data_IF_786100643212
#
_entry.id   IF_786100643212
#
_cell.length_a   1.000
_cell.length_b   1.000
_cell.length_c   1.000
_cell.angle_alpha   90.00
_cell.angle_beta   90.00
_cell.angle_gamma   90.00
#
_symmetry.space_group_name_H-M   'P 1'
#
loop_
_entity.id
_entity.type
_entity.pdbx_description
1 polymer ?
#
# COMPACT_ATOMS: atom_id res chain seq x y z
N UNK A 1 6.46 -20.83 -32.70
CA UNK A 1 5.59 -20.55 -31.81
C UNK A 1 5.90 -20.83 -30.63
N UNK A 2 6.15 -20.10 -29.34
CA UNK A 2 7.06 -19.63 -28.42
C UNK A 2 5.71 -19.90 -27.14
N UNK A 3 5.81 -21.07 -26.75
CA UNK A 3 5.12 -21.75 -26.00
C UNK A 3 4.63 -20.48 -24.51
N UNK A 4 3.27 -19.83 -24.35
CA UNK A 4 2.82 -19.13 -23.56
C UNK A 4 3.19 -19.75 -21.91
N UNK A 5 4.55 -19.09 -21.29
CA UNK A 5 4.06 -19.46 -19.89
C UNK A 5 2.92 -19.76 -19.18
N UNK A 6 2.76 -20.71 -18.68
CA UNK A 6 1.58 -20.70 -18.09
C UNK A 6 1.66 -20.23 -16.53
N UNK A 7 0.65 -18.76 -15.97
CA UNK A 7 1.02 -18.29 -15.14
C UNK A 7 0.87 -18.91 -13.81
N UNK A 8 1.75 -19.33 -13.06
CA UNK A 8 1.53 -19.45 -12.17
C UNK A 8 1.45 -18.68 -10.68
N UNK A 9 0.39 -18.61 -10.17
CA UNK A 9 -0.01 -17.73 -8.54
C UNK A 9 0.75 -17.68 -7.80
N UNK A 10 0.96 -16.21 -7.48
CA UNK A 10 2.18 -15.86 -6.80
C UNK A 10 2.29 -16.63 -5.07
N UNK A 11 3.08 -16.66 -4.85
CA UNK A 11 3.52 -17.10 -3.43
C UNK A 11 2.99 -15.97 -2.45
N UNK A 12 2.53 -16.56 -0.84
CA UNK A 12 2.55 -15.22 0.04
C UNK A 12 4.41 -15.22 0.81
N UNK A 13 4.11 -13.32 0.37
CA UNK A 13 5.86 -13.19 1.01
C UNK A 13 5.97 -13.57 2.29
N UNK A 14 6.52 -13.49 3.06
CA UNK A 14 7.26 -14.26 4.61
C UNK A 14 6.35 -12.68 5.28
N UNK A 15 5.53 -13.07 6.58
CA UNK A 15 5.32 -12.01 7.29
C UNK A 15 4.24 -11.26 7.32
N UNK A 16 4.00 -10.60 7.61
CA UNK A 16 2.41 -9.32 7.76
C UNK A 16 2.78 -8.00 7.68
N UNK A 17 1.92 -7.36 6.22
CA UNK A 17 2.13 -5.95 5.88
C UNK A 17 1.47 -5.52 6.27
N UNK A 18 1.55 -4.55 7.25
CA UNK A 18 0.52 -3.54 8.05
C UNK A 18 0.46 -2.44 7.02
N UNK A 19 -0.88 -1.88 6.82
CA UNK A 19 -1.64 -1.19 6.49
C UNK A 19 -2.11 0.07 7.35
N UNK A 20 -1.47 1.59 6.87
CA UNK A 20 -2.56 2.45 7.78
C UNK A 20 -2.87 3.74 7.01
N UNK A 21 -4.23 3.41 6.82
CA UNK A 21 -4.71 4.78 5.91
C UNK A 21 -4.73 5.64 6.53
N UNK A 22 -4.25 6.91 6.16
CA UNK A 22 -4.27 8.09 6.77
C UNK A 22 -4.94 9.27 6.07
N UNK A 23 -5.25 10.06 7.09
CA UNK A 23 -6.75 11.35 6.81
C UNK A 23 -5.98 12.33 7.55
N UNK A 24 -5.90 13.48 6.73
CA UNK A 24 -5.74 14.87 7.61
C UNK A 24 -6.79 15.21 8.55
N UNK A 25 -6.94 15.80 9.57
CA UNK A 25 -8.82 16.23 10.13
C UNK A 25 -8.43 17.35 9.34
N UNK A 26 -9.87 17.82 9.16
CA UNK A 26 -10.24 19.09 8.40
C UNK A 26 -9.81 20.28 8.54
N UNK A 27 -9.49 20.60 9.43
CA UNK A 27 -8.60 21.71 9.76
C UNK A 27 -6.69 22.20 9.51
N UNK A 28 -6.77 20.63 9.04
CA UNK A 28 -4.86 20.46 9.12
C UNK A 28 -5.19 20.83 7.35
N UNK A 29 -3.78 21.53 6.57
CA UNK A 29 -3.79 21.19 4.91
C UNK A 29 -2.92 20.15 5.06
N UNK A 30 -2.89 19.80 3.38
CA UNK A 30 -2.00 18.56 3.26
C UNK A 30 -0.53 18.57 3.48
N UNK A 31 -0.18 19.83 3.00
CA UNK A 31 1.45 20.16 3.09
C UNK A 31 1.80 20.55 4.50
N UNK A 32 1.40 20.69 5.48
CA UNK A 32 1.13 20.17 7.03
C UNK A 32 0.93 19.14 7.51
N UNK A 33 0.16 18.31 7.08
CA UNK A 33 -0.16 16.81 7.16
C UNK A 33 1.49 15.95 7.01
N UNK A 34 1.39 16.25 5.60
CA UNK A 34 3.34 15.88 5.21
C UNK A 34 4.26 16.28 5.47
N UNK A 35 4.78 17.57 5.87
CA UNK A 35 5.38 17.94 6.84
C UNK A 35 5.82 17.10 8.21
N UNK A 36 4.59 17.63 8.45
CA UNK A 36 4.97 16.75 10.01
C UNK A 36 5.14 14.70 10.47
N UNK A 37 4.53 14.47 8.93
CA UNK A 37 4.48 12.81 9.16
C UNK A 37 6.05 13.16 9.07
N UNK A 38 6.82 13.37 7.47
CA UNK A 38 8.16 13.27 7.40
C UNK A 38 8.82 13.65 8.43
N UNK A 39 9.14 14.96 9.44
CA UNK A 39 10.10 15.46 10.25
C UNK A 39 9.66 15.30 11.13
N UNK A 40 8.46 14.46 11.93
CA UNK A 40 8.71 14.47 12.88
C UNK A 40 7.92 12.97 13.41
N UNK A 41 7.31 12.44 12.71
CA UNK A 41 6.63 11.16 12.86
C UNK A 41 7.42 9.71 12.31
N UNK A 42 7.92 9.96 11.52
CA UNK A 42 8.83 9.08 10.43
C UNK A 42 9.89 8.79 11.15
N UNK A 43 10.85 10.11 11.82
CA UNK A 43 12.21 9.48 12.82
C UNK A 43 11.59 8.61 13.82
N UNK A 44 10.41 8.82 14.74
CA UNK A 44 10.37 8.22 16.04
C UNK A 44 9.87 7.02 15.43
N UNK A 45 9.09 6.57 14.32
CA UNK A 45 9.20 5.22 13.77
C UNK A 45 10.36 4.46 13.78
N UNK A 46 11.18 5.01 13.04
CA UNK A 46 12.49 4.69 12.20
C UNK A 46 13.14 4.05 14.00
N UNK A 47 12.88 5.30 14.99
CA UNK A 47 14.00 4.99 15.86
C UNK A 47 13.47 4.23 16.70
N UNK A 48 11.79 3.64 16.78
CA UNK A 48 11.30 2.64 17.56
C UNK A 48 11.74 1.35 16.78
N UNK A 49 11.79 1.39 15.66
CA UNK A 49 11.88 -0.11 14.86
C UNK A 49 13.58 -0.42 15.76
N UNK A 50 14.56 0.44 15.01
CA UNK A 50 15.92 0.01 15.75
C UNK A 50 15.92 0.26 17.45
N UNK A 51 15.44 0.42 18.15
CA UNK A 51 15.56 0.08 19.24
C UNK A 51 15.27 -1.27 19.56
N UNK A 52 13.43 -1.41 19.24
CA UNK A 52 13.56 -2.88 19.32
C UNK A 52 13.92 -3.72 18.85
N UNK A 53 14.24 -3.49 17.58
CA UNK A 53 15.49 -4.59 17.11
C UNK A 53 16.84 -4.77 17.65
N UNK A 54 17.11 -3.47 18.63
CA UNK A 54 18.17 -3.99 19.56
C UNK A 54 18.48 -4.80 20.90
N UNK A 55 17.18 -4.88 21.02
CA UNK A 55 16.42 -5.57 22.37
C UNK A 55 15.98 -6.80 21.47
N UNK A 56 16.43 -7.93 20.50
CA UNK A 56 15.64 -8.76 19.91
C UNK A 56 14.15 -8.62 20.31
N UNK A 57 13.25 -7.89 19.84
CA UNK A 57 12.05 -7.74 19.60
C UNK A 57 11.38 -7.72 18.59
N UNK A 58 10.13 -7.54 18.57
CA UNK A 58 9.41 -7.77 17.18
C UNK A 58 9.63 -5.69 16.71
N UNK A 59 9.61 -5.84 15.38
CA UNK A 59 9.67 -4.78 15.16
C UNK A 59 9.26 -4.61 13.47
N UNK A 60 9.38 -3.32 12.99
CA UNK A 60 9.10 -3.29 11.46
C UNK A 60 10.08 -3.12 11.16
N UNK A 61 10.42 -4.54 9.78
CA UNK A 61 11.74 -4.84 9.15
C UNK A 61 11.49 -3.61 7.97
N UNK A 62 10.31 -3.45 7.32
CA UNK A 62 9.84 -1.89 6.25
C UNK A 62 9.14 -0.79 6.66
N UNK A 63 9.66 0.13 5.78
CA UNK A 63 8.80 1.36 6.02
C UNK A 63 8.77 1.99 5.30
N UNK A 64 7.41 1.97 4.61
CA UNK A 64 7.19 3.19 2.99
C UNK A 64 5.48 3.68 3.37
N UNK A 65 5.94 4.89 3.10
CA UNK A 65 4.18 5.83 2.88
C UNK A 65 4.31 5.99 1.41
N UNK A 66 2.69 5.71 0.85
CA UNK A 66 1.78 6.05 -0.28
C UNK A 66 1.54 7.87 0.26
N UNK A 67 2.49 8.60 -0.78
CA UNK A 67 1.63 10.12 -0.59
C UNK A 67 0.14 9.76 -1.77
N UNK A 68 -1.12 9.86 -1.73
CA UNK A 68 -1.69 9.84 -2.73
C UNK A 68 -2.43 11.34 -3.32
N UNK A 69 -2.14 11.15 -4.54
CA UNK A 69 -2.44 12.52 -5.58
C UNK A 69 -3.92 12.99 -4.99
N UNK A 70 -4.57 14.42 -5.38
CA UNK A 70 -6.09 14.38 -5.43
C UNK A 70 -6.60 13.84 -6.48
N UNK A 71 -8.14 13.49 -6.03
CA UNK A 71 -8.72 13.41 -7.53
C UNK A 71 -9.01 14.49 -8.30
N UNK A 72 -9.82 14.57 -9.44
CA UNK A 72 -10.14 15.40 -10.52
C UNK A 72 -11.27 16.86 -9.71
N UNK A 73 -11.36 16.90 -8.61
CA UNK A 73 -12.08 17.63 -7.79
C UNK A 73 -11.05 18.15 -6.64
N UNK A 74 -10.15 17.81 -6.72
CA UNK A 74 -8.89 18.40 -5.35
C UNK A 74 -8.92 17.67 -4.41
N UNK A 75 -9.90 16.65 -4.28
CA UNK A 75 -10.39 16.03 -2.86
C UNK A 75 -9.50 14.54 -2.98
N UNK A 76 -9.16 14.91 -1.08
CA UNK A 76 -8.25 13.54 -1.16
C UNK A 76 -9.04 12.92 -0.34
N UNK A 77 -10.08 11.67 -0.86
CA UNK A 77 -10.25 10.41 0.18
C UNK A 77 -9.38 9.80 1.34
N UNK A 78 -8.07 9.66 1.04
CA UNK A 78 -6.96 9.21 2.08
C UNK A 78 -5.55 10.46 1.42
N UNK A 79 -5.16 11.12 2.26
CA UNK A 79 -4.13 11.60 2.13
C UNK A 79 -2.85 10.60 1.81
N UNK A 80 -2.82 9.54 2.25
CA UNK A 80 -1.79 8.45 2.02
C UNK A 80 -1.67 7.22 2.85
N UNK A 81 -1.20 6.18 2.54
CA UNK A 81 -0.73 4.90 3.57
C UNK A 81 0.21 4.97 4.01
N UNK A 82 0.48 4.79 4.94
CA UNK A 82 1.91 3.92 5.82
C UNK A 82 1.74 2.18 5.50
N UNK A 83 2.67 2.04 4.71
CA UNK A 83 2.93 0.38 5.02
C UNK A 83 4.35 -0.63 5.88
N UNK A 84 3.98 -0.82 6.92
CA UNK A 84 5.05 -1.72 7.55
C UNK A 84 4.74 -3.04 7.46
N UNK A 85 6.26 -3.63 7.15
CA UNK A 85 6.79 -5.43 6.86
C UNK A 85 6.77 -6.01 8.48
N UNK A 86 6.26 -6.41 9.34
CA UNK A 86 6.81 -7.35 10.16
C UNK A 86 6.68 -8.81 10.10
N UNK A 87 7.69 -9.29 10.30
CA UNK A 87 7.73 -10.94 10.63
C UNK A 87 6.15 -11.58 11.40
N UNK A 88 5.66 -11.36 12.13
CA UNK A 88 4.08 -11.47 12.71
C UNK A 88 3.14 -9.91 12.39
N UNK A 89 1.84 -10.31 12.13
CA UNK A 89 1.00 -8.84 12.62
C UNK A 89 1.23 -8.55 14.13
N UNK A 90 1.48 -7.75 14.40
CA UNK A 90 1.39 -7.11 15.72
C UNK A 90 -0.10 -6.84 16.42
N UNK A 91 -0.30 -7.06 17.58
CA UNK A 91 -1.53 -7.33 18.32
C UNK A 91 -2.18 -5.66 17.83
N UNK A 92 -3.27 -6.24 17.78
CA UNK A 92 -4.70 -5.18 17.41
C UNK A 92 -4.82 -4.46 18.34
N UNK A 93 -4.58 -3.00 18.31
CA UNK A 93 -4.83 -1.92 18.77
C UNK A 93 -6.19 -1.73 19.40
N UNK A 94 -6.61 -1.34 20.32
CA UNK A 94 -7.77 -1.11 21.61
C UNK A 94 -8.51 -0.05 21.15
N UNK A 95 -7.34 0.89 20.46
CA UNK A 95 -7.91 1.99 19.86
C UNK A 95 -7.04 2.54 18.81
N UNK A 96 -7.96 3.42 18.14
CA UNK A 96 -7.00 4.18 16.90
C UNK A 96 -5.79 4.88 17.43
N UNK A 97 -4.72 4.94 16.83
CA UNK A 97 -3.52 5.51 16.97
C UNK A 97 -4.07 7.00 17.05
N UNK A 98 -3.11 7.76 17.00
CA UNK A 98 -3.20 9.17 17.39
C UNK A 98 -4.88 10.15 18.13
N UNK A 99 -5.22 8.52 18.88
CA UNK A 99 -6.53 9.31 19.58
C UNK A 99 -6.16 10.02 20.30
N UNK A 100 -5.55 9.97 21.35
CA UNK A 100 -4.33 10.63 22.21
C UNK A 100 -2.49 10.78 20.89
N UNK A 101 -2.48 11.98 20.88
CA UNK A 101 -1.41 12.40 20.08
C UNK A 101 -0.15 12.47 20.87
N UNK A 102 0.73 11.29 19.99
CA UNK A 102 1.75 11.68 20.94
C UNK A 102 3.30 12.20 19.69
N UNK A 103 2.74 13.29 18.92
CA UNK A 103 3.64 13.81 17.72
C UNK A 103 2.64 14.53 17.21
N UNK A 104 3.31 15.82 16.78
CA UNK A 104 2.44 17.06 15.65
C UNK A 104 1.75 16.40 14.43
N UNK A 105 2.22 14.66 13.90
CA UNK A 105 1.60 14.28 13.03
C UNK A 105 0.35 13.73 13.45
N UNK A 106 0.40 13.30 14.75
CA UNK A 106 -0.62 12.53 15.43
C UNK A 106 -1.78 13.70 15.65
N UNK A 107 -1.46 14.96 15.99
CA UNK A 107 -2.13 16.23 16.29
C UNK A 107 -2.90 16.66 15.00
N UNK A 108 -2.51 16.53 13.56
CA UNK A 108 -2.06 16.72 12.43
C UNK A 108 -3.90 15.97 11.41
N UNK A 109 -3.07 14.64 11.84
CA UNK A 109 -4.03 13.16 11.31
C UNK A 109 -5.44 13.06 12.04
N UNK A 110 -6.38 12.79 11.52
CA UNK A 110 -7.44 11.34 12.20
C UNK A 110 -6.84 10.21 12.89
N UNK A 111 -7.88 10.17 14.03
CA UNK A 111 -7.11 8.77 14.61
C UNK A 111 -7.23 7.55 13.32
N UNK A 112 -6.16 6.74 13.25
CA UNK A 112 -6.27 5.48 12.07
C UNK A 112 -5.81 4.15 12.63
N UNK A 113 -6.34 3.27 11.96
CA UNK A 113 -6.07 1.94 12.83
C UNK A 113 -5.28 1.11 11.83
N UNK A 114 -4.44 -0.03 12.29
CA UNK A 114 -4.06 -0.93 12.04
C UNK A 114 -4.77 -2.10 11.06
N UNK A 115 -3.99 -2.32 9.91
CA UNK A 115 -4.88 -3.14 9.09
C UNK A 115 -4.04 -4.46 8.16
N UNK A 116 -3.99 -5.27 9.38
CA UNK A 116 -3.00 -6.46 9.10
C UNK A 116 -3.31 -7.13 7.21
N UNK A 117 -2.50 -7.45 6.73
CA UNK A 117 -2.55 -8.02 5.23
C UNK A 117 -1.13 -8.99 4.73
N UNK A 118 -1.72 -9.61 4.30
CA UNK A 118 -0.64 -10.76 3.54
C UNK A 118 -0.65 -10.51 2.12
N UNK A 119 0.97 -10.45 2.05
CA UNK A 119 1.26 -9.81 0.58
C UNK A 119 1.57 -10.76 -0.58
N UNK A 120 1.04 -10.66 -1.73
CA UNK A 120 1.83 -11.52 -2.99
C UNK A 120 2.12 -10.35 -3.84
N UNK A 121 3.70 -10.67 -4.30
CA UNK A 121 4.32 -9.98 -5.65
C UNK A 121 3.84 -10.95 -6.63
N UNK A 122 3.34 -10.27 -7.94
CA UNK A 122 2.13 -10.57 -8.71
C UNK A 122 3.66 -10.16 -9.86
N UNK A 123 4.23 -8.80 -9.81
CA UNK A 123 5.22 -8.31 -10.58
C UNK A 123 6.50 -7.63 -9.67
N UNK A 124 7.53 -8.37 -9.72
CA UNK A 124 8.65 -7.58 -8.91
C UNK A 124 8.98 -6.15 -8.91
N UNK A 125 9.89 -6.01 -9.91
CA UNK A 125 9.67 -4.30 -10.69
C UNK A 125 10.62 -3.36 -9.69
N UNK A 126 11.09 -3.99 -8.55
CA UNK A 126 11.61 -3.04 -7.63
C UNK A 126 12.77 -2.81 -7.66
N UNK A 127 13.53 -3.24 -8.70
CA UNK A 127 15.19 -2.51 -9.38
C UNK A 127 14.60 -1.24 -9.67
N UNK A 128 13.14 -1.06 -10.55
CA UNK A 128 13.08 0.28 -11.03
C UNK A 128 12.62 1.44 -9.73
N UNK A 129 12.79 0.93 -8.74
CA UNK A 129 12.12 1.80 -7.50
C UNK A 129 13.05 2.22 -7.00
N UNK A 130 14.04 2.93 -7.21
CA UNK A 130 15.40 3.41 -6.78
C UNK A 130 15.48 3.98 -5.49
N UNK A 131 16.15 3.89 -4.52
CA UNK A 131 16.01 4.15 -2.68
C UNK A 131 17.34 5.48 -2.97
N UNK A 132 17.30 6.65 -2.75
CA UNK A 132 18.70 7.45 -2.73
C UNK A 132 18.51 8.34 -1.42
N UNK A 133 19.46 7.48 -0.54
CA UNK A 133 19.02 7.81 1.30
C UNK A 133 20.05 9.32 0.86
N UNK A 134 19.75 10.03 2.17
CA UNK A 134 20.69 11.41 1.94
C UNK A 134 21.63 11.42 2.37
N UNK A 135 22.61 12.37 2.08
CA UNK A 135 24.32 12.41 2.68
C UNK A 135 24.54 13.22 3.60
N UNK A 136 23.87 14.40 3.83
CA UNK A 136 24.36 15.50 4.28
C UNK A 136 23.34 15.52 6.01
N UNK A 137 22.16 14.68 6.10
CA UNK A 137 21.11 14.33 7.17
C UNK A 137 21.16 12.94 7.29
N UNK A 138 20.51 12.66 8.65
CA UNK A 138 20.05 11.19 8.60
C UNK A 138 19.87 10.78 7.22
N UNK A 139 19.86 9.47 6.97
CA UNK A 139 19.75 9.20 5.58
C UNK A 139 18.06 8.99 5.26
N UNK A 140 17.38 8.66 6.40
CA UNK A 140 15.81 8.14 6.71
C UNK A 140 15.11 9.20 7.31
N UNK A 141 13.98 9.66 7.51
CA UNK A 141 13.17 9.50 5.77
C UNK A 141 14.29 10.12 4.95
N UNK A 142 13.44 9.22 3.68
CA UNK A 142 13.96 10.31 2.13
C UNK A 142 12.80 9.71 1.15
N UNK A 143 13.02 10.45 0.04
CA UNK A 143 11.59 10.64 -0.46
C UNK A 143 11.97 10.10 -1.96
N UNK A 144 11.31 8.88 -2.69
CA UNK A 144 11.42 8.64 -4.22
C UNK A 144 10.02 8.96 -4.93
N UNK A 145 10.57 9.32 -6.24
CA UNK A 145 9.51 9.45 -7.36
C UNK A 145 9.82 9.33 -8.29
N UNK A 146 8.91 9.40 -9.78
CA UNK A 146 9.44 8.80 -11.21
C UNK A 146 9.08 8.05 -11.76
N UNK A 147 7.20 7.83 -10.77
CA UNK A 147 6.69 6.49 -11.11
C UNK A 147 4.75 7.14 -10.88
N UNK A 148 3.92 5.98 -11.71
CA UNK A 148 2.48 6.19 -11.34
C UNK A 148 2.42 5.14 -11.13
N UNK A 149 1.96 5.29 -9.25
CA UNK A 149 1.16 3.88 -8.58
C UNK A 149 -0.04 4.47 -8.72
N UNK A 150 -0.76 3.05 -8.43
CA UNK A 150 -2.53 3.63 -8.79
C UNK A 150 -2.64 1.99 -7.52
N UNK A 151 -3.49 2.55 -6.19
CA UNK A 151 -4.07 1.77 -5.42
C UNK A 151 -4.95 1.38 -5.69
N UNK A 152 -5.51 0.12 -5.51
CA UNK A 152 -7.21 -0.14 -5.48
C UNK A 152 -7.07 -0.59 -3.71
N UNK A 153 -8.43 0.05 -3.03
CA UNK A 153 -8.93 -0.46 -2.14
C UNK A 153 -10.20 -1.17 -1.82
N UNK A 154 -10.53 -2.22 -2.06
CA UNK A 154 -10.96 -3.29 -2.66
C UNK A 154 -11.71 -3.69 -1.54
N UNK A 155 -13.13 -3.45 -1.78
CA UNK A 155 -14.27 -4.03 -0.45
C UNK A 155 -15.09 -5.12 -1.22
N UNK A 156 -15.19 -5.87 -0.42
CA UNK A 156 -16.01 -7.22 -0.98
C UNK A 156 -17.60 -6.83 -0.54
N UNK A 157 -18.47 -7.81 -1.50
CA UNK A 157 -19.55 -7.91 -1.24
C UNK A 157 -20.13 -7.90 0.09
N UNK A 158 -21.15 -8.09 1.02
CA UNK A 158 -21.77 -8.59 2.18
C UNK A 158 -22.27 -10.35 1.87
N UNK A 159 -21.40 -10.50 2.52
CA UNK A 159 -21.53 -12.61 2.69
C UNK A 159 -20.93 -13.12 1.33
N UNK A 160 -19.44 -12.17 1.35
CA UNK A 160 -18.78 -13.02 0.31
C UNK A 160 -17.82 -14.11 0.65
N UNK A 161 -18.27 -14.81 -0.13
CA UNK A 161 -16.80 -16.32 0.35
C UNK A 161 -15.22 -15.98 0.25
N UNK A 162 -14.83 -15.29 1.13
CA UNK A 162 -13.39 -14.85 1.18
C UNK A 162 -12.24 -15.95 0.50
N UNK A 163 -12.48 -16.75 0.78
CA UNK A 163 -11.59 -17.93 0.31
C UNK A 163 -11.69 -18.16 -0.83
N UNK A 164 -12.97 -17.94 -1.58
CA UNK A 164 -13.19 -18.31 -3.40
C UNK A 164 -12.78 -17.37 -3.82
N UNK A 165 -12.78 -16.06 -3.19
CA UNK A 165 -12.62 -14.45 -3.77
C UNK A 165 -11.00 -14.50 -3.93
N UNK A 166 -10.70 -14.35 -2.77
CA UNK A 166 -9.01 -14.57 -3.05
C UNK A 166 -8.39 -15.86 -3.71
N UNK A 167 -8.59 -17.11 -3.63
CA UNK A 167 -8.10 -17.76 -4.67
C UNK A 167 -8.67 -17.59 -6.31
N UNK A 168 -9.64 -16.95 -6.27
CA UNK A 168 -9.68 -16.16 -7.87
C UNK A 168 -8.87 -14.83 -8.05
N UNK A 169 -8.82 -14.34 -7.16
CA UNK A 169 -7.92 -13.09 -7.18
C UNK A 169 -6.45 -13.66 -7.69
N UNK A 170 -5.59 -14.72 -6.36
CA UNK A 170 -4.53 -14.86 -6.98
C UNK A 170 -4.57 -15.71 -8.52
N UNK A 171 -4.91 -16.83 -8.81
CA UNK A 171 -4.79 -17.69 -9.87
C UNK A 171 -5.67 -17.23 -11.54
N UNK A 172 -6.93 -16.12 -11.32
CA UNK A 172 -7.63 -15.88 -12.53
C UNK A 172 -7.16 -14.13 -12.44
N UNK A 173 -7.75 -13.42 -11.48
CA UNK A 173 -7.29 -11.68 -11.65
C UNK A 173 -6.04 -11.29 -12.14
N UNK A 174 -5.38 -11.82 -10.98
CA UNK A 174 -3.64 -11.52 -10.37
C UNK A 174 -2.86 -11.96 -12.20
N UNK A 175 -3.51 -12.62 -13.10
CA UNK A 175 -2.92 -13.53 -14.28
C UNK A 175 -3.05 -12.14 -15.41
N UNK A 176 -4.59 -11.84 -15.22
CA UNK A 176 -5.29 -10.72 -16.44
C UNK A 176 -4.40 -9.60 -16.05
N UNK A 177 -4.71 -8.82 -14.58
CA UNK A 177 -3.88 -7.76 -14.56
C UNK A 177 -2.38 -7.72 -14.80
N UNK A 178 -1.34 -8.52 -14.88
CA UNK A 178 -0.12 -9.14 -14.82
C UNK A 178 -0.03 -8.86 -16.54
N UNK A 179 -0.72 -9.59 -17.22
CA UNK A 179 -0.44 -9.53 -18.69
C UNK A 179 -0.76 -8.27 -19.26
N UNK A 180 -1.84 -7.15 -18.93
CA UNK A 180 -2.46 -5.98 -19.60
C UNK A 180 -1.38 -5.00 -18.95
N UNK A 181 -0.91 -5.28 -17.87
CA UNK A 181 0.16 -4.43 -17.03
C UNK A 181 1.57 -4.24 -17.79
N UNK A 182 1.94 -5.51 -18.46
CA UNK A 182 3.16 -6.02 -18.66
C UNK A 182 2.65 -5.23 -20.33
N UNK A 183 1.94 -5.61 -21.29
CA UNK A 183 1.59 -4.93 -21.88
C UNK A 183 1.16 -3.46 -22.30
N UNK A 184 1.43 -2.86 -21.43
CA UNK A 184 1.39 -1.11 -21.13
C UNK A 184 2.34 -0.53 -20.59
N UNK A 185 3.20 -1.36 -20.58
CA UNK A 185 4.55 -1.08 -19.83
C UNK A 185 4.38 -1.04 -18.02
N UNK A 186 3.95 -1.15 -17.72
CA UNK A 186 3.73 -1.63 -16.39
C UNK A 186 5.13 -2.16 -15.68
N UNK A 187 5.43 -2.02 -14.53
CA UNK A 187 6.84 -3.11 -13.92
C UNK A 187 6.48 -3.47 -12.80
N UNK A 188 5.41 -3.23 -11.97
CA UNK A 188 5.58 -3.79 -10.30
C UNK A 188 3.92 -3.87 -10.29
N UNK A 189 3.62 -5.02 -9.75
CA UNK A 189 1.97 -5.33 -8.85
C UNK A 189 1.83 -5.94 -7.92
N UNK A 190 1.30 -5.62 -7.00
CA UNK A 190 0.63 -6.16 -5.60
C UNK A 190 -0.36 -6.64 -5.16
N UNK A 191 -0.58 -7.59 -4.42
CA UNK A 191 -1.68 -7.95 -4.44
C UNK A 191 -1.56 -7.98 -2.42
N UNK A 192 -2.34 -7.66 -1.94
CA UNK A 192 -2.23 -7.62 -0.26
C UNK A 192 -3.88 -8.32 -0.01
N UNK A 193 -3.86 -9.16 0.56
CA UNK A 193 -5.04 -9.97 1.23
C UNK A 193 -5.23 -9.36 2.73
N UNK A 194 -6.58 -8.83 2.88
CA UNK A 194 -7.10 -8.93 4.33
C UNK A 194 -6.53 -10.31 5.02
N UNK A 195 -5.86 -10.49 6.56
CA UNK A 195 -5.79 -11.53 7.24
C UNK A 195 -7.24 -12.03 7.73
N UNK A 196 -8.10 -10.65 8.37
CA UNK A 196 -9.51 -11.12 8.83
C UNK A 196 -10.51 -9.97 8.15
N UNK A 197 -10.51 -10.23 6.51
CA UNK A 197 -11.74 -9.67 5.75
C UNK A 197 -12.56 -9.22 6.16
N UNK A 198 -13.55 -9.60 7.41
CA UNK A 198 -14.38 -9.61 7.64
C UNK A 198 -14.65 -8.68 8.85
N UNK A 199 -14.24 -8.50 9.40
CA UNK A 199 -13.52 -6.83 10.39
C UNK A 199 -12.73 -5.27 9.69
N UNK A 200 -12.48 -5.91 8.64
CA UNK A 200 -11.45 -4.80 8.23
C UNK A 200 -12.29 -4.36 6.90
N UNK A 201 -12.57 -2.97 6.45
CA UNK A 201 -13.07 -2.02 6.02
C UNK A 201 -13.10 -2.36 4.58
N UNK A 202 -11.62 -3.16 3.96
CA UNK A 202 -11.56 -3.62 2.79
C UNK A 202 -11.23 -5.09 2.99
N UNK A 203 -11.03 -5.67 2.17
CA UNK A 203 -10.70 -7.13 1.73
C UNK A 203 -9.17 -7.67 1.19
N UNK A 204 -8.84 -5.97 0.71
CA UNK A 204 -7.52 -6.13 0.25
C UNK A 204 -7.22 -5.16 -0.63
N UNK A 205 -6.10 -5.29 -0.79
CA UNK A 205 -5.59 -3.98 -1.66
C UNK A 205 -4.57 -4.31 -2.62
N UNK A 206 -4.69 -3.88 -3.68
CA UNK A 206 -3.93 -4.06 -5.15
C UNK A 206 -2.71 -2.36 -5.61
N UNK A 207 -1.50 -2.83 -5.77
CA UNK A 207 -1.02 -2.05 -6.32
C UNK A 207 0.10 -1.64 -7.30
N UNK A 208 -0.29 -0.92 -8.84
CA UNK A 208 0.19 -1.09 -9.48
C UNK A 208 1.04 0.16 -9.92
N UNK A 209 2.53 0.15 -10.54
CA UNK A 209 2.91 0.64 -10.69
C UNK A 209 3.54 0.86 -12.24
N UNK A 210 3.39 2.00 -12.73
CA UNK A 210 3.77 2.62 -14.08
C UNK A 210 4.90 3.55 -14.09
N UNK A 211 4.88 4.25 -15.11
CA UNK A 211 6.22 5.12 -15.72
C UNK A 211 5.74 6.34 -15.23
N UNK A 212 4.51 6.22 -15.51
CA UNK A 212 3.96 7.86 -15.54
C UNK A 212 2.43 7.01 -15.72
N UNK A 213 1.06 8.53 -15.84
CA UNK A 213 -0.08 8.10 -16.44
C UNK A 213 -0.92 7.45 -17.57
N UNK A 214 0.37 7.64 -18.20
CA UNK A 214 -0.35 7.03 -19.92
C UNK A 214 -0.42 5.28 -19.49
N UNK A 215 0.73 5.16 -18.96
CA UNK A 215 0.26 3.58 -18.25
C UNK A 215 -0.72 3.27 -18.00
N UNK A 216 -1.08 4.15 -16.83
CA UNK A 216 -2.69 3.52 -16.53
C UNK A 216 -3.68 3.58 -17.35
N UNK A 217 -3.54 4.97 -17.88
CA UNK A 217 -4.62 5.15 -19.39
C UNK A 217 -4.66 4.02 -20.31
N UNK A 218 -3.13 3.22 -20.75
CA UNK A 218 -3.61 2.40 -21.82
C UNK A 218 -4.21 1.26 -20.39
N UNK A 219 -4.04 0.88 -19.37
CA UNK A 219 -4.61 -0.53 -18.85
C UNK A 219 -5.86 -0.02 -18.47
N UNK A 220 -6.92 0.78 -18.33
CA UNK A 220 -7.73 1.19 -18.52
C UNK A 220 -8.47 0.78 -19.63
N UNK A 221 -7.75 0.85 -20.74
CA UNK A 221 -8.24 0.53 -22.07
C UNK A 221 -8.72 -0.77 -22.23
N UNK A 222 -7.50 -1.51 -22.15
CA UNK A 222 -7.65 -3.10 -21.92
C UNK A 222 -7.71 -4.13 -21.04
N UNK A 223 -7.68 -3.86 -19.71
CA UNK A 223 -8.31 -4.61 -18.84
C UNK A 223 -9.82 -4.86 -19.47
N UNK A 224 -10.36 -6.69 -18.88
CA UNK A 224 -11.28 -7.01 -19.31
C UNK A 224 -11.74 -7.78 -18.28
N UNK A 225 -12.68 -7.49 -18.18
CA UNK A 225 -13.94 -8.66 -16.88
C UNK A 225 -13.24 -9.73 -16.89
N UNK A 226 -13.11 -10.79 -15.43
CA UNK A 226 -12.39 -11.60 -15.41
C UNK A 226 -13.22 -12.22 -14.64
N UNK A 227 -14.70 -12.34 -14.12
CA UNK A 227 -15.20 -12.77 -12.72
C UNK A 227 -14.94 -12.55 -11.62
N UNK A 228 -14.15 -11.26 -11.52
CA UNK A 228 -13.73 -10.68 -10.17
C UNK A 228 -15.31 -10.12 -9.39
N UNK A 229 -15.76 -9.44 -10.30
CA UNK A 229 -17.21 -8.70 -9.96
C UNK A 229 -18.01 -9.52 -9.27
N UNK A 230 -17.88 -11.02 -9.13
CA UNK A 230 -18.68 -11.76 -8.18
C UNK A 230 -18.82 -11.58 -6.81
N UNK A 231 -17.41 -11.22 -6.56
CA UNK A 231 -17.13 -10.78 -5.02
C UNK A 231 -17.04 -9.19 -4.68
N UNK A 232 -16.70 -8.46 -5.69
CA UNK A 232 -16.24 -7.23 -5.75
C UNK A 232 -17.69 -6.34 -5.46
N UNK A 233 -17.62 -5.55 -4.20
CA UNK A 233 -19.12 -4.84 -4.27
C UNK A 233 -18.59 -3.00 -5.07
N UNK A 234 -17.34 -2.43 -4.83
CA UNK A 234 -16.47 -1.67 -4.79
C UNK A 234 -15.14 -1.31 -4.78
N UNK A 235 -14.37 -0.70 -4.94
CA UNK A 235 -13.13 -0.53 -5.20
C UNK A 235 -13.06 1.02 -5.23
N UNK A 236 -12.07 1.49 -4.41
CA UNK A 236 -11.27 2.87 -4.12
C UNK A 236 -10.21 3.12 -5.06
N UNK A 237 -10.08 4.04 -6.13
CA UNK A 237 -8.99 3.97 -6.82
C UNK A 237 -7.92 5.42 -6.37
N UNK A 238 -6.85 5.00 -6.46
CA UNK A 238 -5.88 6.28 -5.54
C UNK A 238 -4.86 6.37 -6.44
N UNK A 239 -4.64 7.28 -7.17
CA UNK A 239 -3.04 7.62 -7.73
C UNK A 239 -2.12 8.13 -6.77
N UNK A 240 -1.00 7.91 -6.43
CA UNK A 240 0.44 8.22 -6.14
C UNK A 240 1.66 8.47 -6.66
N UNK A 241 2.94 9.68 -6.91
CA UNK A 241 3.66 9.35 -7.22
C UNK A 241 4.64 10.16 -6.62
N UNK A 242 4.22 9.84 -5.24
CA UNK A 242 5.74 10.38 -4.00
C UNK A 242 5.76 9.31 -2.76
N UNK A 243 6.69 8.27 -2.63
CA UNK A 243 6.79 7.87 -1.20
C UNK A 243 7.67 8.47 -0.82
N UNK A 244 7.79 7.91 0.51
CA UNK A 244 8.70 8.48 1.72
C UNK A 244 8.68 7.20 1.98
N UNK A 245 10.35 7.18 2.27
CA UNK A 245 10.84 5.75 2.62
C UNK A 245 11.61 5.93 4.00
N UNK A 246 11.02 5.23 5.53
CA UNK A 246 11.26 5.29 6.53
C UNK A 246 12.74 4.12 6.92
N UNK A 247 12.25 3.14 6.46
CA UNK A 247 12.83 1.66 6.41
C UNK A 247 12.81 1.31 4.88
N UNK A 248 13.65 0.82 4.16
CA UNK A 248 13.97 0.66 2.19
C UNK A 248 13.40 -0.79 2.56
#
# INVERSE_FOLDING_TARGET
MATSATFSPPEATQGAKMMYLIRRKPATSREQLVAHWYANHMPKVIQGARNQAAQGNPHALRYIVTLYDADESGEHVWDGVAQLLWDEPPPRSATPHGTTPTDSFQQAAEPYVPWATTEYVVMEGSNDLKVEPLTLDAPFPCTRSGFYKVTFLVKAKEGSDFDKFFAHWLDVHAANVKSVVEQVGGFRYVVNHSIDPATEPYAGMAEIYFRDEAGWAGYRELIKPDGMGEWVAESLILGGRTEMIGIP
#
